data_IF_406116155969
#
_entry.id   IF_406116155969
#
_cell.length_a   1.000
_cell.length_b   1.000
_cell.length_c   1.000
_cell.angle_alpha   90.00
_cell.angle_beta   90.00
_cell.angle_gamma   90.00
#
_symmetry.space_group_name_H-M   'P 1'
#
loop_
_entity.id
_entity.type
_entity.pdbx_description
1 polymer ?
#
# COMPACT_ATOMS: atom_id res chain seq x y z
N UNK A 1 -11.97 -18.41 13.42
CA UNK A 1 -12.43 -17.45 12.44
C UNK A 1 -11.48 -17.48 11.27
N UNK A 2 -11.55 -17.09 10.18
CA UNK A 2 -10.88 -16.80 8.94
C UNK A 2 -10.14 -15.69 8.80
N UNK A 3 -9.02 -15.07 7.85
CA UNK A 3 -8.62 -13.83 7.71
C UNK A 3 -8.86 -13.25 6.45
N UNK A 4 -9.42 -12.19 6.05
CA UNK A 4 -9.47 -12.05 4.48
C UNK A 4 -8.10 -10.73 4.86
N UNK A 5 -7.04 -10.75 3.96
CA UNK A 5 -5.87 -9.72 3.76
C UNK A 5 -6.11 -9.03 2.93
N UNK A 6 -6.10 -7.70 2.64
CA UNK A 6 -5.93 -7.35 1.57
C UNK A 6 -4.80 -6.27 1.05
N UNK A 7 -4.43 -6.16 0.18
CA UNK A 7 -3.51 -5.39 -0.17
C UNK A 7 -3.98 -3.52 -0.46
N UNK A 8 -2.74 -3.09 -0.12
CA UNK A 8 -3.45 -1.24 -0.73
C UNK A 8 -3.85 -0.65 -1.92
N UNK A 9 -2.59 -0.35 -2.03
CA UNK A 9 -3.04 0.63 -3.32
C UNK A 9 -3.01 -0.31 -4.88
N UNK A 10 -3.72 0.08 -5.74
CA UNK A 10 -4.66 -0.75 -6.50
C UNK A 10 -5.64 -1.72 -6.01
N UNK A 11 -6.02 -2.62 -4.75
CA UNK A 11 -6.79 -2.86 -4.43
C UNK A 11 -7.61 -2.19 -3.30
N UNK A 12 -7.65 -1.56 -2.16
CA UNK A 12 -8.33 -1.07 -1.20
C UNK A 12 -8.37 0.75 -1.61
N UNK A 13 -7.48 0.68 -2.29
CA UNK A 13 -7.40 2.53 -2.67
C UNK A 13 -6.82 1.97 -4.39
N UNK A 14 -7.22 3.61 -5.05
CA UNK A 14 -7.46 3.48 -6.66
C UNK A 14 -6.32 5.34 -6.50
N UNK A 15 -5.32 5.46 -7.49
CA UNK A 15 -4.49 6.62 -7.59
C UNK A 15 -5.94 6.89 -8.42
N UNK A 16 -6.33 8.49 -8.45
CA UNK A 16 -6.74 9.17 -9.80
C UNK A 16 -5.79 9.79 -10.61
N UNK A 17 -4.37 10.38 -10.19
CA UNK A 17 -3.70 11.03 -11.17
C UNK A 17 -2.67 9.78 -11.11
N UNK A 18 -1.88 10.25 -12.48
CA UNK A 18 -0.32 9.23 -12.25
C UNK A 18 0.84 9.82 -11.43
N UNK A 19 1.26 8.58 -11.32
CA UNK A 19 2.34 8.64 -9.57
C UNK A 19 3.31 10.04 -10.50
N UNK A 20 3.65 9.66 -11.41
CA UNK A 20 4.90 10.95 -12.00
C UNK A 20 4.08 12.20 -11.53
N UNK A 21 3.07 12.41 -12.03
CA UNK A 21 2.06 13.57 -11.91
C UNK A 21 2.30 14.29 -10.58
N UNK A 22 2.47 13.31 -9.69
CA UNK A 22 2.41 13.38 -7.72
C UNK A 22 3.64 14.17 -7.59
N UNK A 23 5.31 13.49 -7.92
CA UNK A 23 6.04 13.58 -8.08
C UNK A 23 6.53 14.77 -8.85
N UNK A 24 6.26 15.00 -9.54
CA UNK A 24 6.15 16.44 -10.54
C UNK A 24 6.02 17.26 -10.02
N UNK A 25 4.59 17.58 -8.92
CA UNK A 25 3.64 18.29 -8.61
C UNK A 25 5.07 18.85 -6.69
N UNK A 26 5.37 17.78 -6.69
CA UNK A 26 5.94 18.14 -5.52
C UNK A 26 7.22 19.11 -5.64
N UNK A 27 8.03 18.49 -7.14
CA UNK A 27 9.27 19.32 -7.01
C UNK A 27 8.30 21.26 -7.60
N UNK A 28 7.43 21.01 -8.27
CA UNK A 28 7.03 22.30 -9.01
C UNK A 28 6.68 23.46 -7.46
N UNK A 29 5.80 22.28 -6.11
CA UNK A 29 5.60 23.44 -5.20
C UNK A 29 6.53 23.49 -4.17
N UNK A 30 7.62 22.90 -4.13
CA UNK A 30 8.65 23.22 -3.51
C UNK A 30 9.58 24.60 -4.04
N UNK A 31 10.09 24.02 -5.15
CA UNK A 31 11.22 24.92 -6.12
C UNK A 31 10.77 26.02 -7.35
N UNK A 32 9.37 25.54 -7.62
CA UNK A 32 8.92 26.32 -8.58
C UNK A 32 9.39 25.54 -10.13
N UNK A 33 9.74 24.71 -10.27
CA UNK A 33 9.93 23.66 -11.33
C UNK A 33 10.38 22.33 -11.44
N UNK A 34 10.57 21.66 -12.36
CA UNK A 34 10.67 20.07 -12.70
C UNK A 34 12.03 20.15 -13.56
N UNK A 35 12.85 18.84 -13.60
CA UNK A 35 13.87 18.83 -14.77
C UNK A 35 13.40 17.52 -14.92
N UNK A 36 13.37 16.64 -16.28
CA UNK A 36 13.49 15.27 -16.44
C UNK A 36 14.64 14.46 -15.98
N UNK A 37 16.01 14.87 -15.82
CA UNK A 37 17.11 14.25 -14.94
C UNK A 37 16.56 14.34 -13.84
N UNK A 38 15.59 15.20 -12.85
CA UNK A 38 15.73 15.05 -11.75
C UNK A 38 14.24 13.67 -11.41
N UNK A 39 13.23 13.52 -12.11
CA UNK A 39 12.75 12.39 -12.48
C UNK A 39 12.97 11.68 -12.33
N UNK A 40 14.10 11.22 -13.17
CA UNK A 40 15.26 9.59 -13.69
C UNK A 40 15.34 9.37 -12.96
N UNK A 41 16.57 10.69 -12.12
CA UNK A 41 17.50 10.19 -10.42
C UNK A 41 16.55 9.85 -9.03
N UNK A 42 15.18 10.59 -9.18
CA UNK A 42 14.85 9.92 -8.41
C UNK A 42 14.21 8.74 -7.93
N UNK A 43 13.30 8.45 -9.53
CA UNK A 43 12.87 6.97 -9.74
C UNK A 43 13.97 5.52 -9.33
N UNK A 44 15.22 6.01 -10.02
CA UNK A 44 16.18 5.14 -9.75
C UNK A 44 16.54 5.26 -8.46
N UNK A 45 16.50 6.31 -7.46
CA UNK A 45 16.81 6.10 -6.15
C UNK A 45 16.13 5.76 -5.34
N UNK A 46 15.02 5.99 -5.67
CA UNK A 46 13.86 5.63 -5.06
C UNK A 46 13.43 3.88 -5.12
N UNK A 47 13.37 3.70 -5.98
CA UNK A 47 13.66 1.80 -6.24
C UNK A 47 14.63 1.42 -5.25
N UNK A 48 15.58 1.95 -5.58
CA UNK A 48 17.06 0.98 -5.04
C UNK A 48 16.89 1.11 -3.57
N UNK A 49 16.59 2.35 -2.81
CA UNK A 49 16.14 2.19 -1.19
C UNK A 49 15.09 1.68 -0.67
N UNK A 50 13.96 1.78 -2.01
CA UNK A 50 12.48 1.24 -1.43
C UNK A 50 13.39 -0.50 -1.13
N UNK A 51 13.35 -0.89 -2.52
CA UNK A 51 13.46 -2.49 -2.31
C UNK A 51 14.39 -2.88 -1.17
N UNK A 52 15.83 -2.22 -0.70
CA UNK A 52 16.63 -2.33 0.26
C UNK A 52 15.82 -2.26 1.96
N UNK A 53 14.35 -1.88 1.45
CA UNK A 53 13.71 -1.03 2.60
C UNK A 53 14.57 -0.31 3.77
N UNK A 54 15.55 0.58 3.10
CA UNK A 54 16.04 1.49 3.61
C UNK A 54 15.45 2.98 4.24
N UNK A 55 15.69 3.54 5.33
CA UNK A 55 15.25 4.11 6.06
C UNK A 55 15.28 5.90 5.36
N UNK A 56 14.07 6.43 5.18
CA UNK A 56 13.48 7.28 4.50
C UNK A 56 13.95 7.51 2.71
N UNK A 57 13.17 6.24 2.17
CA UNK A 57 13.87 6.31 0.75
C UNK A 57 13.44 7.29 -0.18
N UNK A 58 12.03 8.15 0.24
CA UNK A 58 11.68 9.11 -0.23
C UNK A 58 12.53 10.20 -0.14
N UNK A 59 12.85 11.00 1.00
CA UNK A 59 13.54 11.90 1.32
C UNK A 59 15.22 11.47 0.55
N UNK A 60 15.91 10.24 0.83
CA UNK A 60 17.17 9.98 0.37
C UNK A 60 16.80 10.46 -1.88
N UNK A 61 15.61 9.74 -2.34
CA UNK A 61 15.43 10.25 -3.60
C UNK A 61 15.00 11.37 -3.98
N UNK A 62 15.02 12.29 -3.03
CA UNK A 62 14.88 13.71 -3.20
C UNK A 62 16.13 14.23 -3.46
N UNK A 63 17.09 13.89 -2.45
CA UNK A 63 18.06 14.41 -1.82
C UNK A 63 19.19 14.10 -3.21
N UNK A 64 18.98 12.97 -3.90
CA UNK A 64 20.17 12.53 -4.58
C UNK A 64 19.97 13.16 -5.98
N UNK A 65 18.73 14.01 -6.39
CA UNK A 65 18.62 14.84 -7.58
C UNK A 65 19.04 15.68 -7.83
N UNK A 66 20.11 16.64 -6.31
CA UNK A 66 19.90 18.12 -6.38
C UNK A 66 19.16 18.95 -6.60
N UNK A 67 18.14 19.07 -6.77
CA UNK A 67 16.90 20.45 -6.99
C UNK A 67 17.42 20.77 -5.00
N UNK A 68 16.94 22.12 -5.98
CA UNK A 68 17.33 23.27 -5.16
C UNK A 68 15.61 23.30 -3.87
N UNK A 69 16.13 22.80 -3.04
CA UNK A 69 14.76 22.82 -1.48
C UNK A 69 15.39 21.61 -0.56
N UNK A 70 14.71 21.54 0.11
CA UNK A 70 15.02 20.54 1.34
C UNK A 70 13.98 19.35 1.25
N UNK A 71 14.89 18.19 1.18
CA UNK A 71 14.19 16.22 0.45
C UNK A 71 12.95 16.54 1.64
N UNK A 72 13.04 16.53 2.89
CA UNK A 72 11.52 16.70 3.53
C UNK A 72 10.44 17.33 3.25
N UNK A 73 10.37 18.83 2.53
CA UNK A 73 9.36 19.22 1.88
C UNK A 73 8.69 18.50 0.90
N UNK A 74 9.81 18.08 -0.08
CA UNK A 74 9.47 17.24 -1.45
C UNK A 74 8.88 16.21 -0.73
N UNK A 75 8.97 15.59 0.40
CA UNK A 75 8.89 13.98 0.85
C UNK A 75 7.18 14.28 0.93
N UNK A 76 7.15 15.50 2.34
CA UNK A 76 5.77 15.63 2.67
C UNK A 76 4.71 16.55 1.68
N UNK A 77 5.22 16.88 0.73
CA UNK A 77 4.66 17.46 -0.36
C UNK A 77 3.71 16.03 -1.31
N UNK A 78 4.82 15.13 -1.57
CA UNK A 78 4.29 14.11 -2.14
C UNK A 78 3.41 13.21 -1.53
N UNK A 79 3.64 13.22 -0.13
CA UNK A 79 2.78 12.43 0.82
C UNK A 79 1.35 13.22 1.12
N UNK A 80 1.02 14.32 0.80
CA UNK A 80 0.06 14.98 0.40
C UNK A 80 -0.67 15.00 -0.46
N UNK A 81 0.14 14.91 -1.52
CA UNK A 81 -0.03 14.72 -3.09
C UNK A 81 -0.74 13.56 -3.33
N UNK A 82 -0.06 12.17 -2.81
CA UNK A 82 -0.31 11.10 -2.60
C UNK A 82 -1.99 10.62 -2.02
N UNK A 83 -1.75 11.16 -0.72
CA UNK A 83 -3.41 11.37 -0.01
C UNK A 83 -4.97 11.94 -0.81
N UNK A 84 -4.22 12.84 -1.86
CA UNK A 84 -5.11 13.45 -2.05
C UNK A 84 -5.50 12.89 -3.17
N UNK A 85 -4.95 12.02 -3.96
CA UNK A 85 -4.84 11.59 -4.76
C UNK A 85 -6.14 10.46 -4.62
N UNK A 86 -5.82 9.66 -3.86
CA UNK A 86 -6.25 8.71 -3.27
C UNK A 86 -7.50 8.38 -3.41
N UNK A 87 -8.34 7.15 -3.65
CA UNK A 87 -9.63 7.27 -3.23
C UNK A 87 -10.06 5.43 -3.74
N UNK A 88 -11.53 5.31 -2.49
CA UNK A 88 -11.74 4.39 -1.92
C UNK A 88 -12.82 3.85 -3.04
N UNK A 89 -13.44 2.59 -3.57
CA UNK A 89 -14.26 1.87 -3.82
C UNK A 89 -15.78 2.48 -3.22
N UNK A 90 -16.31 2.57 -4.07
CA UNK A 90 -17.83 3.49 -3.79
C UNK A 90 -18.69 3.34 -2.27
N UNK A 91 -18.67 1.90 -2.47
CA UNK A 91 -18.74 0.75 -1.80
C UNK A 91 -18.08 0.23 -0.34
N UNK A 92 -17.01 0.61 -0.31
CA UNK A 92 -15.90 -0.03 0.46
C UNK A 92 -16.64 -0.17 1.77
N UNK A 93 -16.91 1.25 2.73
CA UNK A 93 -17.37 1.28 3.78
C UNK A 93 -18.06 0.08 4.07
N UNK A 94 -19.22 0.29 3.51
CA UNK A 94 -20.37 -0.96 3.74
C UNK A 94 -19.87 -2.57 3.44
N UNK A 95 -19.26 -2.59 2.74
CA UNK A 95 -18.43 -4.06 2.35
C UNK A 95 -17.77 -4.16 3.34
N UNK A 96 -16.48 -3.29 3.79
CA UNK A 96 -15.83 -4.27 4.99
C UNK A 96 -16.64 -3.69 6.56
N UNK A 97 -17.55 -2.76 6.61
CA UNK A 97 -18.38 -3.49 7.98
C UNK A 97 -18.80 -4.48 7.89
N UNK A 98 -19.48 -4.98 6.58
CA UNK A 98 -20.29 -6.34 6.59
C UNK A 98 -19.43 -7.81 6.90
N UNK A 99 -18.17 -7.55 5.73
CA UNK A 99 -17.33 -8.36 6.21
C UNK A 99 -16.18 -8.76 7.67
N UNK A 100 -16.56 -7.25 8.12
CA UNK A 100 -15.75 -7.83 9.28
C UNK A 100 -16.92 -8.14 10.50
N UNK A 101 -17.84 -8.48 10.35
CA UNK A 101 -18.78 -9.27 11.18
C UNK A 101 -18.46 -10.72 11.11
N UNK A 102 -17.83 -11.16 9.75
CA UNK A 102 -17.41 -12.54 9.72
C UNK A 102 -16.51 -13.00 9.81
N UNK A 103 -15.55 -11.83 9.23
CA UNK A 103 -13.90 -12.20 9.07
C UNK A 103 -13.08 -11.17 9.94
N UNK A 104 -12.12 -11.61 10.89
CA UNK A 104 -10.57 -10.50 10.65
C UNK A 104 -10.21 -9.48 9.87
N UNK A 105 -10.34 -8.87 9.52
CA UNK A 105 -9.56 -8.06 8.62
C UNK A 105 -8.22 -7.50 8.83
N UNK A 106 -7.47 -7.73 7.70
CA UNK A 106 -6.03 -6.75 7.59
C UNK A 106 -5.57 -6.15 6.43
N UNK A 107 -4.48 -5.44 6.58
CA UNK A 107 -4.31 -4.40 5.07
C UNK A 107 -2.56 -5.48 5.27
N UNK A 108 -2.32 -5.66 4.37
CA UNK A 108 -0.82 -6.13 4.13
C UNK A 108 -0.19 -5.48 2.40
N UNK A 109 0.73 -4.50 3.14
CA UNK A 109 0.99 -4.11 1.71
C UNK A 109 2.82 -3.40 1.65
N UNK A 110 3.40 -3.55 0.39
CA UNK A 110 4.49 -3.06 -0.21
C UNK A 110 4.52 -1.29 0.23
N UNK A 111 4.93 -1.07 1.36
CA UNK A 111 5.36 0.75 1.50
C UNK A 111 5.36 1.12 3.08
N UNK A 112 5.80 2.39 3.09
CA UNK A 112 6.52 3.45 4.21
C UNK A 112 5.16 3.07 5.30
N UNK A 113 5.47 2.79 6.19
CA UNK A 113 4.06 2.72 7.60
C UNK A 113 3.61 3.90 7.37
N UNK A 114 3.71 5.03 7.86
CA UNK A 114 3.07 6.18 8.13
C UNK A 114 2.57 6.88 6.83
N UNK A 115 2.92 6.45 5.79
CA UNK A 115 2.50 6.48 4.79
C UNK A 115 1.17 5.72 4.13
N UNK A 116 1.06 4.36 4.70
CA UNK A 116 0.12 3.48 3.97
C UNK A 116 -1.06 3.68 5.26
N UNK A 117 -0.67 3.67 6.56
CA UNK A 117 -1.36 4.12 7.62
C UNK A 117 -2.52 5.59 7.28
N UNK A 118 -1.19 6.84 6.88
CA UNK A 118 -2.20 8.30 6.16
C UNK A 118 -2.94 7.98 5.29
N UNK A 119 -2.96 7.24 4.29
CA UNK A 119 -3.82 6.54 2.97
C UNK A 119 -5.14 6.07 3.57
N UNK A 120 -4.31 5.48 4.32
CA UNK A 120 -6.13 5.03 5.22
C UNK A 120 -7.15 5.22 5.86
N UNK A 121 -6.32 6.29 6.67
CA UNK A 121 -6.88 7.49 7.64
C UNK A 121 -7.58 8.52 7.02
N UNK A 122 -6.78 9.04 5.89
CA UNK A 122 -7.45 9.92 5.33
C UNK A 122 -8.87 9.26 4.40
N UNK A 123 -9.23 8.01 4.49
CA UNK A 123 -10.00 7.59 3.45
C UNK A 123 -11.59 7.16 4.44
N UNK A 124 -11.15 6.81 5.76
CA UNK A 124 -11.68 6.77 7.13
C UNK A 124 -11.82 5.35 6.93
N UNK A 125 -10.95 4.54 6.72
CA UNK A 125 -11.04 2.94 6.31
C UNK A 125 -10.00 2.05 7.65
N UNK A 126 -9.12 2.89 8.11
CA UNK A 126 -8.73 2.45 9.26
C UNK A 126 -9.06 1.83 10.49
N UNK A 127 -10.03 1.92 10.98
CA UNK A 127 -11.21 1.33 11.61
C UNK A 127 -11.72 0.35 11.17
N UNK A 128 -11.54 -0.30 10.27
CA UNK A 128 -12.09 -1.83 9.37
C UNK A 128 -11.18 -2.62 9.72
N UNK A 129 -9.68 -2.94 9.81
CA UNK A 129 -8.69 -3.74 10.37
C UNK A 129 -8.41 -3.91 11.65
N UNK A 130 -8.15 -5.44 11.86
CA UNK A 130 -7.69 -5.75 13.04
C UNK A 130 -5.79 -5.98 13.39
N UNK A 131 -5.52 -5.69 11.90
CA UNK A 131 -4.32 -5.52 11.64
C UNK A 131 -3.57 -4.20 10.75
N UNK A 132 -2.74 -3.96 10.57
CA UNK A 132 -2.10 -3.11 8.94
C UNK A 132 -0.79 -3.37 9.14
N UNK A 133 0.32 -4.33 8.37
CA UNK A 133 1.11 -4.88 8.21
C UNK A 133 1.73 -3.96 6.87
N UNK A 134 2.96 -3.25 6.96
CA UNK A 134 4.16 -2.78 5.75
C UNK A 134 4.87 -3.51 5.78
N UNK A 135 5.64 -3.37 4.71
CA UNK A 135 6.94 -3.96 4.20
C UNK A 135 8.01 -3.63 5.09
N UNK A 136 8.04 -2.39 5.32
CA UNK A 136 8.90 -1.51 6.50
C UNK A 136 8.99 -2.39 7.24
N UNK A 137 7.71 -2.47 7.98
CA UNK A 137 7.25 -2.95 9.52
C UNK A 137 8.42 -4.26 9.73
N UNK A 138 8.69 -4.71 8.51
CA UNK A 138 9.53 -6.54 8.53
C UNK A 138 10.32 -6.21 8.33
N UNK A 139 10.86 -4.94 7.22
CA UNK A 139 12.28 -5.33 6.38
C UNK A 139 12.04 -6.00 5.12
N UNK A 140 11.05 -6.52 5.01
CA UNK A 140 10.61 -7.50 3.97
C UNK A 140 9.68 -7.04 2.72
N UNK A 141 9.49 -6.94 1.73
CA UNK A 141 8.68 -7.06 0.67
C UNK A 141 7.58 -8.24 0.26
N UNK A 142 6.71 -8.10 -0.34
CA UNK A 142 5.58 -9.05 -0.87
C UNK A 142 6.80 -9.21 -1.95
N UNK A 143 6.84 -10.46 -2.56
CA UNK A 143 6.33 -12.17 -2.14
C UNK A 143 7.29 -12.79 -1.06
N UNK A 144 7.98 -12.23 -0.64
CA UNK A 144 8.86 -12.87 0.47
C UNK A 144 7.92 -13.19 2.11
N UNK A 145 7.67 -14.39 2.51
CA UNK A 145 6.96 -15.23 3.68
C UNK A 145 6.92 -13.80 4.91
N UNK A 146 7.90 -12.94 4.64
CA UNK A 146 8.07 -12.84 6.66
C UNK A 146 6.42 -11.78 6.25
N UNK A 147 6.58 -10.63 5.39
CA UNK A 147 5.21 -10.30 5.93
C UNK A 147 3.99 -10.77 5.57
N UNK A 148 3.60 -11.79 5.34
CA UNK A 148 2.77 -12.89 5.44
C UNK A 148 2.56 -13.34 7.35
N UNK A 149 4.07 -13.80 7.71
CA UNK A 149 4.44 -14.36 8.82
C UNK A 149 3.71 -13.77 9.86
N UNK A 150 4.25 -12.04 9.52
CA UNK A 150 4.01 -10.82 10.42
C UNK A 150 2.07 -10.97 10.65
N UNK A 151 1.60 -11.08 9.56
CA UNK A 151 0.20 -11.23 9.47
C UNK A 151 -0.11 -12.15 10.79
N UNK A 152 0.20 -13.07 10.44
CA UNK A 152 -0.26 -14.52 11.36
C UNK A 152 0.37 -14.19 12.59
N UNK A 153 1.23 -13.57 13.02
CA UNK A 153 1.94 -12.95 14.13
C UNK A 153 0.78 -12.38 15.08
N UNK A 154 0.35 -11.52 14.27
CA UNK A 154 -1.29 -10.16 14.52
C UNK A 154 -1.99 -10.57 14.61
N UNK A 155 -3.06 -11.70 13.79
CA UNK A 155 -4.10 -12.24 14.02
C UNK A 155 -3.88 -13.72 13.59
N UNK A 156 -4.81 -14.14 15.18
CA UNK A 156 -5.34 -15.46 14.99
C UNK A 156 -6.46 -16.44 14.22
N UNK A 157 -6.21 -16.99 13.20
CA UNK A 157 -7.16 -17.31 12.06
C UNK A 157 -7.04 -19.10 11.60
N UNK A 158 -7.90 -19.40 11.46
CA UNK A 158 -7.72 -20.98 10.86
C UNK A 158 -7.77 -21.29 9.63
N UNK A 159 -7.32 -19.60 8.88
CA UNK A 159 -7.27 -19.95 7.56
C UNK A 159 -7.26 -18.25 6.77
N UNK A 160 -6.54 -18.28 6.05
CA UNK A 160 -5.84 -16.34 5.25
C UNK A 160 -6.44 -16.90 4.39
N UNK A 161 -6.77 -15.55 3.18
CA UNK A 161 -6.59 -15.40 1.91
C UNK A 161 -6.15 -14.22 1.70
N UNK A 162 -5.00 -13.88 0.48
CA UNK A 162 -4.91 -12.70 0.39
C UNK A 162 -5.63 -11.86 -0.73
N UNK A 163 -6.16 -10.49 -0.89
CA UNK A 163 -7.00 -10.38 -1.69
C UNK A 163 -5.58 -9.09 -2.27
N UNK A 164 -5.40 -9.08 -3.71
CA UNK A 164 -4.70 -8.30 -4.58
C UNK A 164 -4.46 -7.89 -5.65
N UNK A 165 -4.17 -7.15 -6.15
CA UNK A 165 -4.13 -6.53 -7.87
C UNK A 165 -2.46 -7.35 -8.32
N UNK A 166 -1.47 -7.54 -7.38
CA UNK A 166 -0.20 -7.97 -8.01
C UNK A 166 -0.06 -9.38 -8.21
N UNK A 167 1.15 -9.76 -8.66
CA UNK A 167 1.58 -11.03 -8.88
C UNK A 167 1.92 -11.37 -7.66
N UNK A 168 3.13 -10.51 -6.87
CA UNK A 168 3.70 -10.27 -5.65
C UNK A 168 2.55 -10.77 -4.25
N UNK A 169 1.58 -10.30 -4.73
CA UNK A 169 0.13 -11.12 -3.55
C UNK A 169 -0.09 -11.86 -3.66
N UNK A 170 -0.07 -12.56 -5.17
CA UNK A 170 -0.99 -14.18 -5.10
C UNK A 170 0.18 -15.13 -5.00
N UNK A 171 1.34 -14.72 -5.70
CA UNK A 171 2.65 -15.80 -5.36
C UNK A 171 3.17 -15.73 -4.28
N UNK A 172 3.03 -14.70 -3.31
CA UNK A 172 3.73 -14.83 -1.64
C UNK A 172 2.35 -15.37 -0.56
N UNK A 173 1.46 -15.05 -0.77
CA UNK A 173 -0.20 -15.97 -0.41
C UNK A 173 0.16 -17.48 -0.67
N UNK A 174 0.56 -18.04 -1.73
CA UNK A 174 -0.18 -19.20 -2.37
C UNK A 174 1.62 -20.09 -1.57
N UNK A 175 2.92 -19.40 -1.84
CA UNK A 175 3.87 -19.80 -0.80
C UNK A 175 3.83 -19.87 0.50
N UNK A 176 2.90 -18.84 1.33
CA UNK A 176 2.78 -18.71 2.83
C UNK A 176 1.85 -19.79 3.20
N UNK A 177 1.00 -20.69 1.90
CA UNK A 177 0.00 -21.75 1.89
C UNK A 177 -1.42 -21.08 2.06
N UNK A 178 -1.71 -20.01 2.13
CA UNK A 178 -2.64 -19.13 1.95
C UNK A 178 -3.56 -19.61 0.99
N UNK A 179 -4.64 -19.29 0.51
CA UNK A 179 -5.66 -18.79 -0.11
C UNK A 179 -5.41 -17.22 -0.74
N UNK A 180 -5.57 -17.51 -2.36
CA UNK A 180 -5.21 -15.84 -2.65
C UNK A 180 -6.54 -15.82 -3.40
N UNK A 181 -6.69 -14.54 -3.96
CA UNK A 181 -8.00 -13.85 -4.77
C UNK A 181 -7.00 -12.37 -5.78
N UNK A 182 -6.85 -12.51 -6.48
CA UNK A 182 -6.62 -12.03 -7.93
C UNK A 182 -8.14 -10.29 -8.14
N UNK A 183 -7.46 -9.17 -7.65
CA UNK A 183 -8.68 -8.66 -7.48
C UNK A 183 -8.37 -7.02 -8.78
N UNK A 184 -9.59 -7.17 -9.71
CA UNK A 184 -9.42 -6.77 -10.81
C UNK A 184 -10.32 -5.58 -11.03
N UNK A 185 -10.84 -4.98 -9.80
CA UNK A 185 -12.01 -4.54 -9.47
C UNK A 185 -13.16 -5.12 -8.67
N UNK A 186 -14.14 -4.44 -8.25
CA UNK A 186 -15.38 -4.95 -8.21
C UNK A 186 -16.04 -4.34 -6.93
N UNK A 187 -16.74 -5.46 -6.20
CA UNK A 187 -17.04 -5.20 -4.84
C UNK A 187 -16.15 -6.09 -3.79
N UNK A 188 -15.89 -5.08 -2.93
CA UNK A 188 -14.96 -6.07 -1.63
C UNK A 188 -15.70 -7.04 -1.30
N UNK A 189 -17.24 -7.08 -1.07
CA UNK A 189 -18.24 -7.47 -0.59
C UNK A 189 -18.61 -8.95 -1.65
N UNK A 190 -17.98 -9.67 -2.42
CA UNK A 190 -18.29 -10.70 -3.24
C UNK A 190 -16.63 -11.20 -3.08
N UNK A 191 -15.97 -11.08 -2.30
CA UNK A 191 -14.90 -11.38 -1.91
C UNK A 191 -14.58 -12.96 -1.37
N UNK A 192 -15.41 -13.13 -0.10
CA UNK A 192 -15.86 -14.70 0.09
C UNK A 192 -16.48 -15.96 -0.55
N UNK A 193 -17.11 -15.11 -1.40
CA UNK A 193 -17.79 -16.05 -2.95
C UNK A 193 -17.04 -16.54 -3.76
N UNK A 194 -16.33 -15.74 -3.89
CA UNK A 194 -15.18 -15.73 -5.01
C UNK A 194 -14.04 -16.51 -4.69
N UNK A 195 -14.17 -16.74 -2.98
CA UNK A 195 -12.91 -18.14 -2.22
C UNK A 195 -13.83 -19.33 -1.92
N UNK A 196 -14.89 -19.42 -2.71
CA UNK A 196 -16.03 -20.43 -2.06
C UNK A 196 -15.78 -20.84 -0.70
N UNK A 197 -15.95 -19.63 0.22
CA UNK A 197 -16.00 -19.39 1.93
C UNK A 197 -17.63 -19.33 2.43
N UNK A 198 -18.15 -19.24 1.80
CA UNK A 198 -19.80 -19.05 1.70
C UNK A 198 -20.27 -20.17 1.18
#
# INVERSE_FOLDING_TARGET
>A
MRALVFDLDGTLLQYSRDYEDLITASFEDVCGSVQEPWLETYNETFFEEFAACNADPVERAFESTGAPGDADKFAQRLHDAEIAATVSPTEAHADLERLGEEFALAVLTNGLPDWQRGKLAASDLDSYFNAVVTSFDVGAHKPDPEPFREVERRIDADGYAMIGDSDDDVDGAEAAGWESLRYDGGHLGDVPAALDWI
#
